data_IF_943301789887
#
_entry.id   IF_943301789887
#
_cell.length_a   1.000
_cell.length_b   1.000
_cell.length_c   1.000
_cell.angle_alpha   90.00
_cell.angle_beta   90.00
_cell.angle_gamma   90.00
#
_symmetry.space_group_name_H-M   'P 1'
#
loop_
_entity.id
_entity.type
_entity.pdbx_description
1 polymer ?
#
# COMPACT_ATOMS: atom_id res chain seq x y z
N UNK A 1 31.82 41.42 76.26
CA UNK A 1 32.15 40.33 76.14
C UNK A 1 31.40 39.56 75.34
N UNK A 2 32.36 38.79 73.92
CA UNK A 2 31.66 38.31 72.76
C UNK A 2 31.34 36.55 72.97
N UNK A 3 29.98 36.34 73.66
CA UNK A 3 29.29 35.05 73.42
C UNK A 3 29.49 34.70 71.92
N UNK A 4 30.32 33.39 71.08
CA UNK A 4 30.21 32.88 70.30
C UNK A 4 28.82 31.82 70.00
N UNK A 5 28.60 32.32 68.61
CA UNK A 5 27.18 32.08 68.33
C UNK A 5 27.35 30.43 67.34
N UNK A 6 28.45 29.56 68.13
CA UNK A 6 28.98 28.54 66.89
C UNK A 6 28.77 27.21 67.31
N UNK A 7 27.88 27.07 68.39
CA UNK A 7 28.14 25.68 69.44
C UNK A 7 26.59 25.41 69.74
N UNK A 8 25.52 26.01 68.88
CA UNK A 8 24.42 25.83 68.84
C UNK A 8 23.47 24.37 67.53
N UNK A 9 24.28 24.35 66.58
CA UNK A 9 24.21 24.21 65.09
C UNK A 9 24.46 22.69 64.63
N UNK A 10 25.14 22.07 65.81
CA UNK A 10 25.74 20.52 66.00
C UNK A 10 25.14 19.97 66.03
N UNK A 11 23.66 19.73 67.36
CA UNK A 11 22.81 19.18 67.45
C UNK A 11 21.46 18.91 66.99
N UNK A 12 21.38 18.85 65.89
CA UNK A 12 20.04 18.50 65.01
C UNK A 12 20.09 18.09 64.04
N UNK A 13 21.02 17.65 63.43
CA UNK A 13 21.57 16.40 62.06
C UNK A 13 21.61 15.36 62.06
N UNK A 14 21.43 14.71 63.34
CA UNK A 14 21.44 13.47 63.25
C UNK A 14 19.92 12.55 63.80
N UNK A 15 18.95 12.80 63.12
CA UNK A 15 17.47 12.06 63.44
C UNK A 15 17.03 11.67 61.85
N UNK A 16 17.15 11.98 61.01
CA UNK A 16 16.85 12.05 59.75
C UNK A 16 17.07 10.91 58.88
N UNK A 17 17.51 9.93 59.33
CA UNK A 17 18.13 8.55 58.37
C UNK A 17 17.03 7.27 58.84
N UNK A 18 16.20 7.21 59.13
CA UNK A 18 15.12 5.53 59.33
C UNK A 18 14.23 5.83 58.78
N UNK A 19 13.46 6.47 57.89
CA UNK A 19 12.36 5.65 56.76
C UNK A 19 12.48 5.36 55.69
N UNK A 20 13.63 4.12 55.94
CA UNK A 20 13.73 3.45 54.55
C UNK A 20 12.08 3.27 53.93
N UNK A 21 12.11 2.93 52.85
CA UNK A 21 10.76 2.28 52.10
C UNK A 21 10.25 1.42 52.82
N UNK A 22 9.80 0.69 53.51
CA UNK A 22 9.09 -0.27 53.69
C UNK A 22 8.81 -1.40 52.24
N UNK A 23 9.87 -2.03 51.73
CA UNK A 23 9.43 -2.94 51.14
C UNK A 23 8.46 -3.59 51.26
N UNK A 24 7.24 -3.44 50.70
CA UNK A 24 6.19 -4.26 50.74
C UNK A 24 6.63 -5.62 50.41
N UNK A 25 7.08 -6.98 50.79
CA UNK A 25 7.15 -8.00 50.23
C UNK A 25 6.08 -8.33 49.68
N UNK A 26 5.98 -8.41 48.62
CA UNK A 26 4.37 -9.19 48.06
C UNK A 26 4.73 -10.63 47.88
N UNK A 27 3.83 -11.50 48.58
CA UNK A 27 4.09 -13.12 48.25
C UNK A 27 3.31 -13.27 46.82
N UNK A 28 4.33 -14.37 45.98
CA UNK A 28 3.79 -15.14 44.66
C UNK A 28 3.76 -16.10 44.70
N UNK A 29 2.33 -16.99 43.92
CA UNK A 29 2.05 -17.94 43.89
C UNK A 29 2.51 -18.70 42.37
N UNK A 30 3.64 -19.27 42.08
CA UNK A 30 3.31 -19.91 40.52
C UNK A 30 3.22 -21.27 40.43
N UNK A 31 3.37 -21.89 39.62
CA UNK A 31 2.97 -23.42 39.48
C UNK A 31 4.64 -24.14 38.76
N UNK A 32 5.13 -25.12 39.08
CA UNK A 32 6.51 -25.66 38.57
C UNK A 32 5.86 -26.55 37.32
N UNK A 33 7.10 -26.84 36.28
CA UNK A 33 6.74 -28.43 35.73
C UNK A 33 6.12 -29.30 35.97
N UNK A 34 6.31 -30.05 37.05
CA UNK A 34 5.52 -30.81 37.86
C UNK A 34 4.05 -30.63 38.30
N UNK A 35 3.51 -29.63 38.29
CA UNK A 35 2.05 -29.11 38.44
C UNK A 35 2.11 -28.58 40.32
N UNK A 36 3.22 -28.47 40.70
CA UNK A 36 3.45 -28.51 42.13
C UNK A 36 2.71 -26.56 42.06
N UNK A 37 2.45 -26.70 43.38
CA UNK A 37 2.14 -24.93 43.72
C UNK A 37 3.69 -24.67 44.51
N UNK A 38 3.69 -23.51 44.48
CA UNK A 38 4.83 -22.64 45.06
C UNK A 38 4.48 -21.23 45.53
N UNK A 39 4.85 -21.43 46.77
CA UNK A 39 4.54 -19.92 47.12
C UNK A 39 6.09 -19.15 47.70
N UNK A 40 6.35 -17.39 47.44
CA UNK A 40 7.06 -17.19 47.99
C UNK A 40 7.29 -15.40 47.86
N UNK A 41 8.47 -14.82 48.34
CA UNK A 41 8.58 -13.20 48.27
C UNK A 41 9.46 -12.97 46.27
N UNK A 42 9.67 -14.09 45.75
CA UNK A 42 10.32 -13.86 44.78
C UNK A 42 10.20 -15.22 43.59
N UNK A 43 9.86 -14.91 43.23
CA UNK A 43 10.04 -16.17 41.62
C UNK A 43 11.25 -16.34 41.12
N UNK A 44 11.63 -17.78 41.29
CA UNK A 44 12.97 -18.30 40.68
C UNK A 44 12.68 -17.86 39.09
N UNK A 45 14.01 -17.14 38.75
CA UNK A 45 14.15 -16.74 37.30
C UNK A 45 13.75 -18.21 36.40
N UNK A 46 13.88 -19.23 36.86
CA UNK A 46 12.98 -20.34 35.52
C UNK A 46 11.50 -20.03 35.61
N UNK A 47 11.04 -19.81 36.31
CA UNK A 47 10.04 -19.49 36.46
C UNK A 47 9.01 -18.68 36.23
N UNK A 48 10.20 -17.69 36.37
CA UNK A 48 9.85 -16.10 35.77
C UNK A 48 8.91 -15.92 34.56
N UNK A 49 8.97 -16.70 33.59
CA UNK A 49 8.33 -17.04 32.25
C UNK A 49 6.94 -17.30 32.34
N UNK A 50 6.57 -18.29 33.26
CA UNK A 50 5.30 -18.98 33.65
C UNK A 50 4.43 -18.07 34.38
N UNK A 51 3.13 -18.06 34.33
CA UNK A 51 1.81 -17.97 35.31
C UNK A 51 2.04 -17.69 36.64
N UNK A 52 2.03 -16.40 36.90
CA UNK A 52 2.37 -16.27 38.44
C UNK A 52 1.48 -15.26 38.93
N UNK A 53 1.52 -14.91 40.22
CA UNK A 53 0.05 -14.36 41.11
C UNK A 53 0.50 -13.23 42.04
N UNK A 54 0.29 -12.30 42.04
CA UNK A 54 0.80 -11.22 43.22
C UNK A 54 -0.28 -11.46 44.44
N UNK A 55 0.06 -11.98 45.66
CA UNK A 55 -1.01 -11.92 46.38
C UNK A 55 -0.42 -11.01 47.70
N UNK A 56 -1.80 -10.77 48.49
CA UNK A 56 -1.46 -9.72 49.39
C UNK A 56 -1.28 -10.46 50.89
N UNK A 57 -1.31 -9.83 51.77
CA UNK A 57 -0.93 -10.02 52.89
C UNK A 57 -1.88 -11.06 53.70
N UNK A 58 -3.42 -11.29 53.16
CA UNK A 58 -4.01 -12.23 53.46
C UNK A 58 -4.12 -13.88 52.40
N UNK A 59 -3.72 -13.43 51.62
CA UNK A 59 -3.23 -14.22 50.41
C UNK A 59 -4.27 -14.31 49.78
N UNK A 60 -4.92 -13.00 48.91
CA UNK A 60 -6.03 -13.04 48.16
C UNK A 60 -5.00 -12.23 46.82
N UNK A 61 -5.21 -13.05 45.43
CA UNK A 61 -4.52 -12.35 44.05
C UNK A 61 -5.17 -11.14 44.20
N UNK A 62 -4.09 -10.33 44.23
CA UNK A 62 -4.16 -8.94 43.59
C UNK A 62 -3.62 -8.23 42.20
N UNK A 63 -2.77 -9.58 41.55
CA UNK A 63 -2.22 -9.34 40.46
C UNK A 63 -1.97 -10.29 39.73
N UNK A 64 -2.20 -11.14 38.60
CA UNK A 64 -1.72 -11.85 37.52
C UNK A 64 -1.21 -11.55 36.62
N UNK A 65 0.10 -12.20 36.47
CA UNK A 65 1.48 -12.11 35.41
C UNK A 65 1.21 -13.48 34.43
N UNK A 66 0.53 -13.13 33.07
CA UNK A 66 0.32 -14.21 31.87
C UNK A 66 1.46 -14.82 32.07
N UNK A 67 1.25 -15.95 31.53
CA UNK A 67 2.77 -16.75 30.69
C UNK A 67 3.20 -15.92 29.61
N UNK A 68 4.68 -15.89 29.44
CA UNK A 68 4.91 -15.64 28.35
C UNK A 68 4.90 -16.01 27.43
N UNK A 69 4.28 -16.11 25.96
CA UNK A 69 3.96 -16.11 25.04
C UNK A 69 5.06 -17.03 24.28
N UNK A 70 4.81 -18.56 23.61
CA UNK A 70 5.70 -18.97 22.81
C UNK A 70 6.13 -18.22 21.64
N UNK A 71 7.38 -18.42 20.90
CA UNK A 71 7.90 -18.45 20.01
C UNK A 71 6.62 -18.52 18.89
N UNK A 72 5.90 -19.46 19.11
CA UNK A 72 4.74 -19.74 18.16
C UNK A 72 3.55 -18.88 17.80
N UNK A 73 3.57 -18.64 19.33
CA UNK A 73 2.31 -17.88 19.31
C UNK A 73 2.58 -16.52 19.03
N UNK A 74 3.85 -16.07 19.60
CA UNK A 74 4.19 -14.44 19.16
C UNK A 74 4.09 -14.87 17.62
N UNK A 75 4.41 -15.50 16.58
CA UNK A 75 4.31 -15.69 15.18
C UNK A 75 3.23 -15.65 14.54
N UNK A 76 2.48 -16.42 15.28
CA UNK A 76 1.23 -16.27 14.94
C UNK A 76 0.37 -15.17 15.10
N UNK A 77 0.56 -14.76 16.21
CA UNK A 77 0.03 -13.22 16.39
C UNK A 77 0.48 -11.83 15.26
N UNK A 78 1.60 -12.45 14.97
CA UNK A 78 2.40 -11.47 14.56
C UNK A 78 1.59 -11.00 12.90
N UNK A 79 1.75 -12.71 12.48
CA UNK A 79 0.89 -13.24 10.99
C UNK A 79 -0.70 -12.77 11.14
N UNK A 80 -1.26 -12.81 11.88
CA UNK A 80 -2.64 -12.76 12.11
C UNK A 80 -2.68 -11.06 12.39
N UNK A 81 -1.69 -10.36 13.00
CA UNK A 81 -2.22 -8.74 12.97
C UNK A 81 -1.52 -8.26 11.48
N UNK A 82 -0.69 -9.14 10.84
CA UNK A 82 -0.50 -8.63 9.22
C UNK A 82 -1.60 -8.29 8.59
N UNK A 83 -2.23 -9.91 8.17
CA UNK A 83 -3.34 -10.11 7.64
C UNK A 83 -4.47 -8.49 7.96
N UNK A 84 -4.74 -8.70 9.66
CA UNK A 84 -5.70 -7.35 10.01
C UNK A 84 -5.40 -6.01 8.95
N UNK A 85 -3.70 -6.17 9.67
CA UNK A 85 -3.67 -4.16 8.89
C UNK A 85 -3.43 -4.35 7.10
N UNK A 86 -3.28 -5.74 6.35
CA UNK A 86 -3.62 -5.83 4.94
C UNK A 86 -5.17 -5.47 4.61
N UNK A 87 -5.85 -6.28 5.61
CA UNK A 87 -7.29 -5.90 5.34
C UNK A 87 -7.51 -4.73 5.89
N UNK A 88 -7.39 -4.14 6.40
CA UNK A 88 -7.42 -2.01 6.73
C UNK A 88 -7.52 -1.64 5.50
N UNK A 89 -5.78 -1.84 5.11
CA UNK A 89 -5.54 -0.98 3.98
C UNK A 89 -6.33 -1.34 2.87
N UNK A 90 -6.82 -2.45 2.35
CA UNK A 90 -7.63 -2.89 1.27
C UNK A 90 -9.03 -2.06 1.37
N UNK A 91 -9.31 -2.05 2.62
CA UNK A 91 -10.83 -1.55 3.04
C UNK A 91 -10.57 0.15 2.99
N UNK A 92 -9.56 0.77 3.37
CA UNK A 92 -9.73 1.62 3.25
C UNK A 92 -9.09 2.70 1.76
N UNK A 93 -8.55 1.37 0.97
CA UNK A 93 -8.42 1.65 -0.31
C UNK A 93 -9.95 1.78 -0.89
N UNK A 94 -10.42 0.87 -1.00
CA UNK A 94 -11.66 0.88 -1.27
C UNK A 94 -12.56 2.23 -1.06
N UNK A 95 -12.76 2.12 0.37
CA UNK A 95 -13.46 3.57 0.83
C UNK A 95 -13.33 5.05 0.18
N UNK A 96 -11.71 4.85 -0.11
CA UNK A 96 -10.93 5.80 -1.21
C UNK A 96 -11.61 6.58 -1.86
N UNK A 97 -11.48 4.99 -2.89
CA UNK A 97 -12.03 5.00 -4.22
C UNK A 97 -13.37 5.36 -4.62
N UNK A 98 -14.24 4.97 -3.83
CA UNK A 98 -15.87 5.08 -3.47
C UNK A 98 -15.96 6.47 -3.11
N UNK A 99 -15.25 6.98 -2.45
CA UNK A 99 -15.45 8.94 -2.22
C UNK A 99 -15.13 9.41 -3.27
N UNK A 100 -14.00 8.89 -4.29
CA UNK A 100 -13.29 9.89 -5.27
C UNK A 100 -14.59 9.21 -6.14
N UNK A 101 -15.21 8.33 -6.72
CA UNK A 101 -16.19 7.80 -7.29
C UNK A 101 -17.67 9.03 -7.41
N UNK A 102 -18.14 9.49 -6.24
CA UNK A 102 -19.02 9.93 -5.57
C UNK A 102 -18.31 11.66 -5.39
N UNK A 103 -17.26 11.89 -5.29
CA UNK A 103 -16.87 12.91 -5.48
C UNK A 103 -16.70 13.77 -6.81
N UNK A 104 -16.40 12.53 -7.81
CA UNK A 104 -16.25 13.22 -9.21
C UNK A 104 -17.39 13.19 -9.81
N UNK A 105 -18.60 12.57 -9.49
CA UNK A 105 -19.35 12.24 -10.50
C UNK A 105 -20.91 12.27 -9.97
N UNK A 106 -21.48 13.15 -10.61
CA UNK A 106 -22.83 13.47 -9.96
C UNK A 106 -23.90 12.56 -10.28
N UNK A 107 -23.70 11.56 -11.31
CA UNK A 107 -24.83 11.00 -11.74
C UNK A 107 -24.42 9.92 -12.90
N UNK A 108 -24.95 8.61 -12.97
CA UNK A 108 -24.46 7.78 -14.04
C UNK A 108 -24.35 8.29 -15.36
N UNK A 109 -25.36 9.87 -15.61
CA UNK A 109 -25.13 10.06 -17.04
C UNK A 109 -24.37 10.72 -17.01
N UNK A 110 -23.68 11.70 -16.16
CA UNK A 110 -22.60 12.74 -16.31
C UNK A 110 -21.14 11.71 -16.74
N UNK A 111 -21.36 9.93 -15.88
CA UNK A 111 -19.81 9.26 -16.24
C UNK A 111 -19.96 8.57 -17.51
N UNK A 112 -21.43 8.13 -17.64
CA UNK A 112 -21.71 7.79 -19.44
C UNK A 112 -21.24 9.22 -20.45
N UNK A 113 -21.63 10.22 -20.20
CA UNK A 113 -20.78 11.66 -21.14
C UNK A 113 -19.60 11.27 -21.13
N UNK A 114 -18.90 11.25 -20.16
CA UNK A 114 -17.37 11.75 -19.44
C UNK A 114 -16.35 10.31 -20.49
N UNK A 115 -17.08 9.25 -19.94
CA UNK A 115 -16.89 7.65 -21.15
C UNK A 115 -17.03 8.53 -22.63
N UNK A 116 -17.51 8.83 -23.07
CA UNK A 116 -18.34 9.09 -24.47
C UNK A 116 -17.07 10.14 -25.11
N UNK A 117 -16.89 11.23 -23.99
CA UNK A 117 -16.07 12.09 -24.42
C UNK A 117 -14.61 11.83 -24.68
N UNK A 118 -13.78 10.79 -23.75
CA UNK A 118 -13.03 10.13 -23.97
C UNK A 118 -12.84 9.16 -25.03
N UNK A 119 -13.54 8.39 -25.43
CA UNK A 119 -14.15 7.16 -26.56
C UNK A 119 -14.00 8.09 -27.77
N UNK A 120 -14.51 9.36 -28.12
CA UNK A 120 -14.81 10.18 -29.02
C UNK A 120 -13.58 10.79 -29.21
N UNK A 121 -12.34 11.47 -28.67
CA UNK A 121 -11.76 11.93 -28.45
C UNK A 121 -10.47 10.91 -29.00
N UNK A 122 -10.34 9.80 -28.85
CA UNK A 122 -9.61 8.63 -29.39
C UNK A 122 -9.89 8.15 -30.80
N UNK A 123 -11.10 7.91 -30.76
CA UNK A 123 -11.57 7.99 -32.36
C UNK A 123 -11.44 8.94 -33.12
N UNK A 124 -11.33 10.25 -32.88
CA UNK A 124 -10.73 11.42 -33.56
C UNK A 124 -8.85 10.93 -34.08
N UNK A 125 -8.20 10.76 -33.04
CA UNK A 125 -7.06 10.58 -33.22
C UNK A 125 -7.10 9.37 -34.37
N UNK A 126 -7.75 8.42 -33.97
CA UNK A 126 -7.40 7.26 -34.84
C UNK A 126 -8.05 7.27 -36.34
N UNK A 127 -9.20 8.00 -36.41
CA UNK A 127 -9.78 8.47 -37.75
C UNK A 127 -8.12 9.32 -38.35
N UNK A 128 -7.70 9.94 -37.96
CA UNK A 128 -6.76 11.64 -38.04
C UNK A 128 -5.68 10.23 -38.69
N UNK A 129 -5.20 9.29 -37.92
CA UNK A 129 -3.79 8.49 -38.59
C UNK A 129 -4.09 7.68 -39.34
N UNK A 130 -5.15 7.13 -39.74
CA UNK A 130 -6.05 6.40 -40.90
C UNK A 130 -5.92 7.27 -42.11
N UNK A 131 -6.20 8.28 -42.37
CA UNK A 131 -6.03 9.61 -43.14
C UNK A 131 -4.22 9.60 -43.32
N UNK A 132 -3.55 9.47 -42.81
CA UNK A 132 -2.29 9.54 -42.74
C UNK A 132 -1.56 8.24 -43.14
N UNK A 133 -2.05 7.45 -43.00
CA UNK A 133 -1.46 5.47 -43.27
C UNK A 133 -1.89 6.20 -45.01
N UNK A 134 -3.28 6.55 -45.28
CA UNK A 134 -3.72 6.20 -46.58
C UNK A 134 -3.30 7.09 -47.64
N UNK A 135 -2.98 8.34 -47.01
CA UNK A 135 -1.55 9.30 -47.92
C UNK A 135 -0.69 8.68 -48.24
N UNK A 136 -0.02 7.89 -47.00
CA UNK A 136 1.45 7.27 -47.00
C UNK A 136 1.44 6.47 -48.19
N UNK A 137 0.59 5.49 -48.37
CA UNK A 137 0.17 4.48 -49.14
C UNK A 137 -0.05 5.28 -50.68
N UNK A 138 -0.05 6.21 -50.96
CA UNK A 138 -0.39 6.55 -51.91
C UNK A 138 0.93 6.99 -52.28
N UNK A 139 1.72 7.55 -51.48
CA UNK A 139 2.98 8.14 -52.02
C UNK A 139 3.77 6.99 -51.88
N UNK A 140 3.81 5.74 -51.33
CA UNK A 140 4.27 4.25 -51.59
C UNK A 140 4.08 4.06 -52.80
N UNK A 141 2.94 4.08 -53.44
CA UNK A 141 2.57 3.60 -54.46
C UNK A 141 3.73 4.60 -56.08
N UNK A 142 3.33 5.70 -55.41
CA UNK A 142 4.21 6.72 -56.65
C UNK A 142 5.48 6.12 -56.67
N UNK A 143 6.30 6.28 -55.92
CA UNK A 143 7.75 5.86 -55.32
C UNK A 143 7.73 4.10 -55.81
N UNK A 144 6.97 3.38 -55.47
CA UNK A 144 7.16 2.23 -56.35
C UNK A 144 6.78 1.75 -57.77
N UNK A 145 6.26 2.81 -58.33
CA UNK A 145 6.13 2.89 -60.20
C UNK A 145 7.19 3.85 -60.21
N UNK A 146 8.10 4.70 -59.65
CA UNK A 146 9.08 5.37 -60.25
C UNK A 146 10.26 4.19 -60.31
N UNK A 147 10.60 3.84 -59.28
CA UNK A 147 11.47 2.87 -58.63
C UNK A 147 11.34 1.62 -60.06
N UNK A 148 9.92 0.54 -60.17
CA UNK A 148 9.33 0.02 -61.38
C UNK A 148 10.31 0.84 -62.43
N UNK A 149 9.78 2.02 -63.13
CA UNK A 149 10.36 2.58 -64.17
C UNK A 149 11.94 2.65 -64.53
N UNK A 150 12.73 2.57 -63.26
CA UNK A 150 14.17 2.82 -63.35
C UNK A 150 14.75 1.17 -63.78
N UNK A 151 14.35 0.41 -63.51
CA UNK A 151 14.24 -1.01 -63.33
C UNK A 151 13.38 -1.66 -64.75
N UNK A 152 12.86 -0.98 -65.62
CA UNK A 152 12.51 -1.15 -66.86
C UNK A 152 13.18 -0.86 -67.92
N UNK A 153 13.39 0.69 -67.37
CA UNK A 153 14.99 1.11 -68.00
C UNK A 153 16.08 0.51 -67.83
N UNK A 154 16.56 -0.84 -67.43
CA UNK A 154 17.81 -1.02 -67.57
C UNK A 154 18.63 -0.30 -66.21
N UNK A 155 18.34 0.37 -65.57
CA UNK A 155 18.88 1.44 -64.45
C UNK A 155 19.09 1.22 -62.87
N UNK A 156 20.00 1.33 -62.26
CA UNK A 156 19.68 1.01 -61.22
C UNK A 156 18.86 1.98 -60.49
N UNK A 157 18.11 1.51 -59.72
CA UNK A 157 16.96 2.30 -58.54
C UNK A 157 18.13 3.32 -57.64
N UNK A 158 17.77 4.55 -57.78
CA UNK A 158 18.53 5.05 -56.81
C UNK A 158 17.93 5.28 -55.51
N UNK A 159 19.47 5.06 -54.59
CA UNK A 159 19.65 4.98 -53.05
C UNK A 159 18.69 6.18 -52.30
N UNK A 160 18.38 7.06 -52.69
CA UNK A 160 17.11 8.14 -52.45
C UNK A 160 15.81 7.75 -52.44
N UNK A 161 15.71 7.02 -53.24
CA UNK A 161 14.11 6.81 -53.91
C UNK A 161 14.30 5.32 -53.01
N UNK A 162 14.92 4.39 -52.62
CA UNK A 162 15.01 3.08 -51.65
C UNK A 162 14.67 3.67 -50.47
N UNK A 163 15.22 4.59 -49.89
CA UNK A 163 15.48 5.36 -48.57
C UNK A 163 14.02 5.99 -47.99
N UNK A 164 13.53 6.48 -49.48
CA UNK A 164 11.86 7.13 -49.30
C UNK A 164 11.11 6.03 -49.47
N UNK A 165 10.82 5.03 -50.17
CA UNK A 165 10.36 3.96 -50.11
C UNK A 165 10.41 3.12 -48.46
N UNK A 166 11.36 2.77 -47.61
CA UNK A 166 11.67 2.52 -46.47
C UNK A 166 11.57 3.00 -45.69
N UNK A 167 11.37 4.26 -45.48
CA UNK A 167 11.00 5.63 -44.80
C UNK A 167 9.08 5.44 -44.41
N UNK A 168 8.42 5.59 -45.43
CA UNK A 168 7.17 5.61 -45.65
C UNK A 168 6.79 4.30 -44.65
N UNK A 169 7.32 2.83 -45.25
CA UNK A 169 7.22 1.60 -44.71
C UNK A 169 7.42 1.52 -43.18
N UNK A 170 7.81 2.01 -42.57
CA UNK A 170 8.43 2.56 -40.83
C UNK A 170 7.53 3.53 -40.64
N UNK A 171 7.47 4.37 -41.35
CA UNK A 171 6.15 5.53 -40.68
C UNK A 171 4.76 4.51 -40.92
N UNK A 172 4.48 3.97 -41.57
CA UNK A 172 3.12 3.48 -42.02
C UNK A 172 2.74 2.63 -40.84
N UNK A 173 4.10 1.22 -40.29
CA UNK A 173 3.45 0.12 -39.60
C UNK A 173 3.51 1.06 -38.13
N UNK A 174 4.54 2.04 -37.93
CA UNK A 174 4.03 2.81 -36.57
C UNK A 174 2.89 3.49 -36.52
N UNK A 175 2.51 3.77 -37.06
CA UNK A 175 1.36 4.36 -37.39
C UNK A 175 0.00 3.66 -37.03
N UNK A 176 -0.13 2.44 -37.72
CA UNK A 176 -0.98 1.22 -37.72
C UNK A 176 -0.79 0.52 -36.21
N UNK A 177 0.76 0.57 -35.89
CA UNK A 177 0.93 -0.36 -34.23
C UNK A 177 0.21 1.29 -33.50
N UNK A 178 0.09 2.56 -33.60
CA UNK A 178 -0.58 3.59 -33.04
C UNK A 178 -1.59 3.52 -32.43
N UNK A 179 -2.27 3.02 -34.45
CA UNK A 179 -4.00 2.90 -34.30
C UNK A 179 -4.30 1.60 -33.04
N UNK A 180 -3.81 0.92 -33.24
CA UNK A 180 -3.76 -0.46 -31.92
C UNK A 180 -3.66 -0.41 -30.70
N UNK A 181 -2.76 0.33 -30.39
CA UNK A 181 -2.85 1.07 -28.91
C UNK A 181 -3.91 1.64 -28.42
N UNK A 182 -4.47 2.67 -29.18
CA UNK A 182 -5.52 3.47 -29.27
C UNK A 182 -6.74 3.15 -29.47
N UNK A 183 -7.56 2.10 -29.71
CA UNK A 183 -7.77 0.61 -29.74
C UNK A 183 -8.15 -0.10 -28.28
N UNK A 184 -6.81 -0.62 -27.78
CA UNK A 184 -6.93 -1.42 -26.71
C UNK A 184 -7.14 0.03 -25.53
N UNK A 185 -7.23 1.18 -25.85
CA UNK A 185 -6.93 2.07 -24.70
C UNK A 185 -8.54 2.47 -24.69
N UNK A 186 -9.47 2.54 -25.80
CA UNK A 186 -11.05 2.27 -26.02
C UNK A 186 -11.64 1.23 -25.14
N UNK A 187 -10.97 -0.18 -25.28
CA UNK A 187 -11.49 -0.92 -24.64
C UNK A 187 -11.05 -1.00 -23.08
N UNK A 188 -10.20 -0.64 -22.49
CA UNK A 188 -9.60 -0.32 -21.16
C UNK A 188 -10.45 0.64 -20.77
N UNK A 189 -11.09 1.55 -21.00
CA UNK A 189 -11.76 2.50 -20.89
C UNK A 189 -13.19 2.30 -20.86
N UNK A 190 -13.37 1.69 -21.56
CA UNK A 190 -15.27 1.14 -21.33
C UNK A 190 -15.01 -0.10 -20.23
N UNK A 191 -14.14 -1.02 -19.82
CA UNK A 191 -14.05 -1.86 -19.03
C UNK A 191 -13.90 -1.10 -17.77
N UNK A 192 -13.04 -0.19 -17.49
CA UNK A 192 -13.24 0.89 -16.18
C UNK A 192 -14.04 1.46 -15.83
N UNK A 193 -14.85 1.88 -16.99
CA UNK A 193 -16.33 2.72 -16.89
C UNK A 193 -17.47 1.93 -16.67
N UNK A 194 -17.62 1.05 -16.76
CA UNK A 194 -18.97 -0.65 -17.21
C UNK A 194 -18.37 -0.61 -15.13
N UNK A 195 -17.54 -0.92 -14.54
CA UNK A 195 -17.19 -1.32 -13.29
C UNK A 195 -17.44 -0.01 -12.63
N UNK A 196 -16.57 1.21 -13.22
CA UNK A 196 -17.26 2.13 -11.95
C UNK A 196 -18.29 2.76 -12.14
N UNK A 197 -19.77 2.89 -13.33
CA UNK A 197 -20.68 2.68 -13.01
C UNK A 197 -21.30 2.07 -12.50
N UNK A 198 -21.05 0.17 -12.02
CA UNK A 198 -21.77 -0.87 -11.37
C UNK A 198 -21.92 -0.52 -9.65
N UNK A 199 -20.20 0.17 -9.63
CA UNK A 199 -20.11 0.26 -8.19
C UNK A 199 -20.49 1.78 -7.92
N UNK A 200 -20.99 3.06 -8.84
CA UNK A 200 -21.81 3.90 -8.20
C UNK A 200 -23.11 3.72 -8.42
N UNK A 201 -23.87 2.59 -8.42
CA UNK A 201 -24.59 2.05 -8.22
C UNK A 201 -25.13 1.62 -6.85
N UNK A 202 -24.05 0.81 -7.02
CA UNK A 202 -24.37 0.43 -5.32
C UNK A 202 -24.37 1.21 -4.53
N UNK A 203 -23.54 2.27 -4.66
CA UNK A 203 -23.44 3.45 -3.47
C UNK A 203 -24.18 4.22 -3.30
N UNK A 204 -25.23 4.09 -4.00
CA UNK A 204 -25.88 5.42 -4.46
C UNK A 204 -27.56 4.59 -3.68
N UNK A 205 -27.76 3.00 -3.29
CA UNK A 205 -28.66 2.50 -2.54
C UNK A 205 -27.92 1.83 -1.03
N UNK A 206 -27.18 2.45 -1.49
CA UNK A 206 -26.50 1.88 0.66
C UNK A 206 -26.99 3.23 1.39
#
# INVERSE_FOLDING_TARGET
>A
MKFSLRTVFSALLSCTLLYGPMAVAGMYRWVDDEGEVHYGNSVPPEFANKERRQLNERGRTVKIYDAAKTPEEIAEAARLEAIRLEQKRIAAEKARKDHVLLATYSSEDDMLKTRDGKLSALEGLIQLTQRRIISMNNRMKQLTEDAADYERGGKPVPDVLTRQIENIRTQTTENESFILIKQQEQDEINIQFQKDIARFRELQED
#
